data_IF_334373405986
#
_entry.id   IF_334373405986
#
_cell.length_a   1.000
_cell.length_b   1.000
_cell.length_c   1.000
_cell.angle_alpha   90.00
_cell.angle_beta   90.00
_cell.angle_gamma   90.00
#
_symmetry.space_group_name_H-M   'P 1'
#
loop_
_entity.id
_entity.type
_entity.pdbx_description
1 polymer ?
#
# COMPACT_ATOMS: atom_id res chain seq x y z
N UNK A 1 26.01 -4.17 9.73
CA UNK A 1 25.93 -3.92 8.49
C UNK A 1 26.51 -2.43 8.44
N UNK A 2 25.61 -1.62 9.39
CA UNK A 2 26.04 0.06 9.23
C UNK A 2 27.40 0.23 9.74
N UNK A 3 28.45 -0.85 10.06
CA UNK A 3 29.88 -0.67 9.83
C UNK A 3 30.92 -0.35 8.71
N UNK A 4 30.06 -0.92 7.56
CA UNK A 4 30.88 -0.32 6.11
C UNK A 4 31.04 1.16 5.72
N UNK A 5 31.75 1.33 5.55
CA UNK A 5 31.59 3.05 5.17
C UNK A 5 31.38 3.05 3.71
N UNK A 6 31.12 1.93 2.66
CA UNK A 6 30.83 1.73 1.51
C UNK A 6 29.37 1.83 1.16
N UNK A 7 28.13 1.46 2.31
CA UNK A 7 26.87 1.46 2.65
C UNK A 7 26.37 2.50 2.81
N UNK A 8 27.09 3.61 3.55
CA UNK A 8 26.79 4.95 3.79
C UNK A 8 26.25 5.66 2.66
N UNK A 9 27.06 5.21 1.74
CA UNK A 9 27.03 6.04 -0.07
C UNK A 9 25.78 5.26 -0.59
N UNK A 10 24.87 4.78 -0.28
CA UNK A 10 23.56 4.04 -0.78
C UNK A 10 22.36 5.13 -0.66
N UNK A 11 22.85 6.15 -1.32
CA UNK A 11 21.42 7.31 -1.25
C UNK A 11 20.48 6.60 -2.01
N UNK A 12 19.46 5.77 -1.60
CA UNK A 12 18.45 5.62 -2.04
C UNK A 12 17.32 6.50 -2.08
N UNK A 13 17.47 7.08 -3.43
CA UNK A 13 16.45 8.14 -3.54
C UNK A 13 14.87 7.48 -3.55
N UNK A 14 14.26 7.92 -2.68
CA UNK A 14 12.58 8.20 -2.12
C UNK A 14 12.05 7.28 -4.35
N UNK A 15 12.68 8.15 -5.10
CA UNK A 15 12.13 7.40 -6.23
C UNK A 15 12.48 6.29 -7.05
N UNK A 16 13.21 5.55 -6.39
CA UNK A 16 13.85 4.38 -6.58
C UNK A 16 12.65 3.40 -6.04
N UNK A 17 12.51 3.55 -4.60
CA UNK A 17 11.30 2.55 -4.03
C UNK A 17 9.90 3.00 -4.57
N UNK A 18 9.69 4.67 -4.77
CA UNK A 18 8.11 4.43 -5.68
C UNK A 18 7.60 4.37 -6.59
N UNK A 19 9.32 4.40 -7.86
CA UNK A 19 8.65 3.96 -9.31
C UNK A 19 9.17 2.56 -9.70
N UNK A 20 10.18 1.73 -9.01
CA UNK A 20 10.88 0.55 -8.99
C UNK A 20 10.01 -0.41 -8.33
N UNK A 21 10.33 -0.09 -7.00
CA UNK A 21 9.75 -1.27 -6.01
C UNK A 21 8.05 -1.43 -6.02
N UNK A 22 7.44 -0.59 -5.23
CA UNK A 22 6.02 -0.46 -5.12
C UNK A 22 5.46 -0.80 -6.43
N UNK A 23 5.23 -0.50 -7.50
CA UNK A 23 4.48 -1.03 -8.67
C UNK A 23 4.74 -2.50 -8.94
N UNK A 24 5.67 -3.35 -8.66
CA UNK A 24 5.79 -4.63 -8.22
C UNK A 24 5.33 -5.70 -6.94
N UNK A 25 5.33 -4.52 -5.93
CA UNK A 25 4.49 -5.22 -5.06
C UNK A 25 2.94 -5.29 -4.97
N UNK A 26 2.58 -3.79 -5.19
CA UNK A 26 1.18 -4.12 -5.23
C UNK A 26 0.73 -4.49 -6.17
N UNK A 27 0.94 -4.74 -7.51
CA UNK A 27 0.34 -5.51 -8.50
C UNK A 27 0.51 -7.04 -8.08
N UNK A 28 1.62 -7.48 -7.41
CA UNK A 28 1.39 -8.90 -7.70
C UNK A 28 0.33 -9.34 -6.17
N UNK A 29 0.03 -8.45 -5.36
CA UNK A 29 -0.71 -8.17 -4.34
C UNK A 29 -1.84 -8.44 -4.85
N UNK A 30 -2.50 -7.79 -5.99
CA UNK A 30 -3.79 -7.15 -6.26
C UNK A 30 -3.92 -8.68 -7.64
N UNK A 31 -2.58 -8.85 -8.24
CA UNK A 31 -2.74 -10.04 -8.98
C UNK A 31 -3.27 -11.45 -8.24
N UNK A 32 -3.00 -11.57 -7.13
CA UNK A 32 -3.13 -12.91 -6.84
C UNK A 32 -4.90 -12.85 -6.23
N UNK A 33 -5.47 -11.72 -6.08
CA UNK A 33 -6.59 -11.01 -5.31
C UNK A 33 -7.75 -12.62 -5.92
N UNK A 34 -8.89 -13.12 -5.09
CA UNK A 34 -9.51 -12.80 -5.49
C UNK A 34 -10.93 -12.48 -6.08
N UNK A 35 -11.18 -11.71 -6.85
CA UNK A 35 -11.64 -10.54 -7.54
C UNK A 35 -13.02 -11.13 -7.40
N UNK A 36 -13.84 -12.35 -7.62
CA UNK A 36 -15.31 -12.70 -7.54
C UNK A 36 -15.51 -12.33 -6.09
N UNK A 37 -14.41 -13.38 -5.09
CA UNK A 37 -14.99 -13.30 -3.46
C UNK A 37 -14.63 -11.38 -3.28
N UNK A 38 -14.14 -10.80 -3.34
CA UNK A 38 -14.09 -9.34 -3.09
C UNK A 38 -15.31 -8.65 -3.84
N UNK A 39 -15.55 -8.87 -5.04
CA UNK A 39 -16.92 -7.92 -5.63
C UNK A 39 -17.57 -8.32 -4.37
N UNK A 40 -18.13 -9.56 -4.15
CA UNK A 40 -19.22 -9.72 -2.95
C UNK A 40 -19.01 -9.18 -1.95
N UNK A 41 -17.70 -8.49 -1.40
CA UNK A 41 -17.48 -8.20 -0.09
C UNK A 41 -16.70 -7.07 0.23
N UNK A 42 -16.69 -6.33 -1.50
CA UNK A 42 -16.32 -4.52 -1.39
C UNK A 42 -16.85 -3.67 -0.63
N UNK A 43 -18.11 -3.87 -0.26
CA UNK A 43 -18.22 -3.03 0.99
C UNK A 43 -17.32 -2.89 2.04
N UNK A 44 -17.84 -4.30 2.82
CA UNK A 44 -17.05 -4.03 4.02
C UNK A 44 -15.13 -3.71 4.16
N UNK A 45 -14.61 -4.29 3.10
CA UNK A 45 -12.75 -4.21 2.80
C UNK A 45 -12.81 -2.64 2.81
N UNK A 46 -13.56 -1.63 1.70
CA UNK A 46 -13.77 -0.43 1.54
C UNK A 46 -14.30 0.15 2.71
N UNK A 47 -14.79 0.28 3.95
CA UNK A 47 -15.48 0.77 5.47
C UNK A 47 -14.06 0.46 5.70
N UNK A 48 -13.49 -0.75 5.78
CA UNK A 48 -12.72 -0.65 6.74
C UNK A 48 -10.56 0.09 6.12
N UNK A 49 -10.79 -0.10 4.70
CA UNK A 49 -9.62 0.43 4.41
C UNK A 49 -9.52 1.86 4.02
N UNK A 50 -11.04 2.68 4.05
CA UNK A 50 -10.57 4.18 3.68
C UNK A 50 -11.44 5.01 5.36
N UNK A 51 -12.52 4.71 5.81
CA UNK A 51 -12.97 5.66 6.62
C UNK A 51 -12.34 4.24 7.99
N UNK A 52 -12.31 3.64 8.67
CA UNK A 52 -11.41 2.85 8.89
C UNK A 52 -9.74 3.08 9.04
N UNK A 53 -9.33 3.46 8.49
CA UNK A 53 -8.11 4.13 8.00
C UNK A 53 -8.09 5.76 8.66
N UNK A 54 -8.96 6.43 8.70
CA UNK A 54 -8.62 7.89 8.76
C UNK A 54 -9.22 8.03 10.39
N UNK A 55 -10.21 6.95 10.72
CA UNK A 55 -10.45 6.60 12.38
C UNK A 55 -9.41 6.42 12.75
N UNK A 56 -8.58 5.70 12.45
CA UNK A 56 -7.42 4.86 12.87
C UNK A 56 -6.07 6.01 12.99
N UNK A 57 -5.83 6.91 11.97
CA UNK A 57 -5.10 7.79 11.94
C UNK A 57 -5.45 8.76 13.01
N UNK A 58 -6.41 9.18 12.93
CA UNK A 58 -7.09 10.27 14.05
C UNK A 58 -6.63 9.95 15.73
N UNK A 59 -7.41 8.84 15.65
CA UNK A 59 -6.58 8.30 16.62
C UNK A 59 -5.23 8.00 17.56
N UNK A 60 -4.46 7.60 16.12
CA UNK A 60 -3.40 7.35 16.69
C UNK A 60 -2.42 8.93 16.71
N UNK A 61 -3.03 9.77 15.94
CA UNK A 61 -2.29 11.29 16.12
C UNK A 61 -2.69 12.24 17.71
N UNK A 62 -3.87 11.59 17.69
CA UNK A 62 -4.64 12.30 19.08
C UNK A 62 -3.41 11.82 20.56
N UNK A 63 -3.65 10.50 19.92
CA UNK A 63 -2.53 9.63 21.33
C UNK A 63 -1.56 10.00 21.01
N UNK A 64 -0.82 10.07 20.16
CA UNK A 64 1.03 10.13 20.01
C UNK A 64 1.30 11.94 20.47
N UNK A 65 0.08 12.83 20.21
CA UNK A 65 0.06 14.37 20.33
C UNK A 65 -0.32 14.66 22.07
N UNK A 66 -0.89 13.58 22.24
CA UNK A 66 -1.02 13.61 24.06
C UNK A 66 0.11 13.14 24.57
N UNK A 67 1.37 11.85 24.26
CA UNK A 67 2.28 11.72 25.08
C UNK A 67 3.73 11.95 24.58
N UNK A 68 4.04 12.66 23.29
CA UNK A 68 4.89 12.92 22.91
C UNK A 68 4.68 14.75 23.03
N UNK A 69 6.00 15.10 22.96
CA UNK A 69 6.10 16.94 22.14
C UNK A 69 6.37 16.74 21.00
N UNK A 70 5.40 16.33 20.20
CA UNK A 70 5.24 16.80 18.93
C UNK A 70 4.18 17.57 18.38
N UNK A 71 3.71 18.37 17.93
CA UNK A 71 2.07 19.11 17.46
C UNK A 71 1.55 18.40 16.78
N UNK A 72 0.40 19.05 17.41
CA UNK A 72 -0.82 18.23 16.29
C UNK A 72 -0.69 17.66 14.62
N UNK A 73 -0.38 18.57 13.88
CA UNK A 73 0.56 18.43 12.48
C UNK A 73 1.39 17.23 12.47
N UNK A 74 2.38 17.11 12.94
CA UNK A 74 3.34 15.94 12.53
C UNK A 74 2.90 14.78 13.70
N UNK A 75 1.99 15.04 14.71
CA UNK A 75 1.03 13.72 15.06
C UNK A 75 0.42 13.25 13.72
N UNK A 76 -0.72 13.85 13.07
CA UNK A 76 -1.51 13.57 12.27
C UNK A 76 -0.75 12.82 11.06
N UNK A 77 0.39 13.45 10.51
CA UNK A 77 1.52 13.02 9.88
C UNK A 77 2.04 11.41 10.00
N UNK A 78 2.44 11.34 11.05
CA UNK A 78 2.66 9.81 11.94
C UNK A 78 1.62 8.87 11.92
N UNK A 79 0.62 9.51 12.45
CA UNK A 79 -0.62 8.56 12.29
C UNK A 79 -0.72 8.33 10.98
N UNK A 80 -0.86 9.03 9.83
CA UNK A 80 -1.56 8.65 8.42
C UNK A 80 0.13 7.63 7.91
N UNK A 81 1.46 7.43 8.42
CA UNK A 81 1.71 6.72 8.00
C UNK A 81 1.77 5.26 8.29
N UNK A 82 1.70 5.42 10.11
CA UNK A 82 1.66 4.07 10.54
C UNK A 82 0.22 2.99 11.07
N UNK A 83 -0.91 3.77 10.47
CA UNK A 83 -1.96 3.20 10.60
C UNK A 83 -2.21 2.11 9.71
N UNK A 84 -1.10 1.38 8.82
CA UNK A 84 -1.29 0.65 7.54
C UNK A 84 -1.26 -0.47 8.34
N UNK A 85 -1.85 -1.60 7.65
CA UNK A 85 -1.23 -2.84 9.12
C UNK A 85 -0.95 -4.10 7.55
N UNK A 86 -0.32 -4.72 7.60
CA UNK A 86 0.23 -5.91 6.73
C UNK A 86 -0.23 -6.97 7.50
N UNK A 87 -0.71 -7.76 6.60
CA UNK A 87 -1.29 -9.01 7.36
C UNK A 87 -0.29 -10.31 6.65
N UNK A 88 0.69 -10.58 6.57
CA UNK A 88 1.23 -11.55 5.80
C UNK A 88 1.49 -12.28 6.91
N UNK A 89 1.67 -12.28 8.28
CA UNK A 89 1.71 -13.01 9.29
C UNK A 89 0.45 -13.87 9.49
N UNK A 90 -0.29 -12.89 9.69
CA UNK A 90 -2.23 -13.14 9.86
C UNK A 90 -2.26 -14.31 8.53
N UNK A 91 -2.16 -13.95 7.54
CA UNK A 91 -2.66 -14.61 6.22
C UNK A 91 -1.73 -15.94 6.42
N UNK A 92 -0.77 -15.86 6.69
CA UNK A 92 0.47 -17.54 6.51
C UNK A 92 -0.52 -18.45 7.50
N UNK A 93 -0.63 -17.62 9.13
CA UNK A 93 -1.49 -18.64 9.79
C UNK A 93 -2.78 -18.97 9.32
N UNK A 94 -3.70 -17.94 8.97
CA UNK A 94 -5.13 -18.32 8.23
C UNK A 94 -4.95 -19.67 7.48
N UNK A 95 -4.24 -19.47 6.80
CA UNK A 95 -3.96 -20.74 6.22
C UNK A 95 -2.86 -22.19 6.62
N UNK A 96 -2.77 -21.81 7.69
CA UNK A 96 -2.31 -23.18 8.58
C UNK A 96 -3.32 -23.69 9.37
N UNK A 97 -4.02 -22.48 9.91
CA UNK A 97 -5.58 -23.00 9.98
C UNK A 97 -6.47 -23.43 9.85
N UNK A 98 -6.44 -23.53 8.63
CA UNK A 98 -7.70 -23.70 7.43
C UNK A 98 -8.78 -22.67 7.92
N UNK A 99 -8.52 -21.45 8.06
CA UNK A 99 -9.44 -20.84 7.87
C UNK A 99 -10.50 -20.02 6.98
N UNK A 100 -11.76 -19.88 7.27
CA UNK A 100 -12.89 -19.28 6.08
C UNK A 100 -11.76 -18.13 4.79
N UNK A 101 -12.21 -19.04 3.51
CA UNK A 101 -11.44 -18.21 2.41
C UNK A 101 -11.94 -16.31 2.48
N UNK A 102 -13.26 -16.50 2.63
CA UNK A 102 -14.04 -15.36 2.75
C UNK A 102 -12.96 -14.15 3.82
N UNK A 103 -12.59 -14.99 5.14
CA UNK A 103 -11.81 -14.08 5.93
C UNK A 103 -10.28 -13.70 5.76
N UNK A 104 -9.77 -14.33 5.31
CA UNK A 104 -8.13 -14.57 4.64
C UNK A 104 -8.63 -13.24 3.50
N UNK A 105 -9.57 -13.31 2.43
CA UNK A 105 -9.79 -12.33 1.54
C UNK A 105 -10.26 -10.76 2.34
N UNK A 106 -10.90 -11.47 3.35
CA UNK A 106 -11.33 -9.92 4.00
C UNK A 106 -10.17 -8.87 4.06
N UNK A 107 -9.11 -9.97 5.22
CA UNK A 107 -7.72 -9.10 5.06
C UNK A 107 -6.82 -8.66 4.40
N UNK A 108 -6.81 -9.64 3.71
CA UNK A 108 -5.54 -9.16 1.94
C UNK A 108 -6.42 -8.10 1.38
N UNK A 109 -7.59 -7.62 1.11
CA UNK A 109 -8.47 -7.06 0.40
C UNK A 109 -8.20 -5.78 1.38
N UNK A 110 -8.65 -5.38 2.82
CA UNK A 110 -8.58 -4.42 3.40
C UNK A 110 -7.32 -4.22 3.79
N UNK A 111 -5.99 -4.35 3.71
CA UNK A 111 -4.67 -4.23 3.65
C UNK A 111 -4.21 -3.75 2.04
N UNK A 112 -4.59 -4.40 0.94
CA UNK A 112 -4.55 -3.83 -0.01
C UNK A 112 -4.93 -2.63 -0.40
N UNK A 113 -5.50 -2.48 -0.26
CA UNK A 113 -6.74 -0.91 -0.15
C UNK A 113 -6.43 -0.25 0.60
N UNK A 114 -5.80 -0.18 1.84
CA UNK A 114 -5.21 0.37 3.33
C UNK A 114 -4.07 0.74 2.70
N UNK A 115 -3.02 -0.14 2.10
CA UNK A 115 -1.84 0.54 2.05
C UNK A 115 -2.04 1.72 1.07
N UNK A 116 -2.64 1.59 -0.21
CA UNK A 116 -2.95 3.17 -1.33
C UNK A 116 -3.76 3.77 -0.50
N UNK A 117 -4.41 3.60 0.04
CA UNK A 117 -5.61 4.81 0.80
C UNK A 117 -4.48 5.74 1.69
N UNK A 118 -3.74 4.67 2.89
CA UNK A 118 -2.33 5.60 3.10
C UNK A 118 -1.50 6.68 3.12
N UNK A 119 -1.01 6.22 1.77
CA UNK A 119 -0.13 6.81 1.21
C UNK A 119 -0.40 8.02 0.33
N UNK A 120 -1.98 7.82 -0.18
CA UNK A 120 -3.13 8.84 -0.63
C UNK A 120 -3.16 10.25 0.57
N UNK A 121 -3.17 9.66 1.72
CA UNK A 121 -3.55 10.10 3.01
C UNK A 121 -2.70 10.90 3.39
N UNK A 122 -1.80 10.17 3.70
CA UNK A 122 0.34 10.42 3.94
C UNK A 122 0.38 11.77 3.28
N UNK A 123 0.67 12.01 1.60
CA UNK A 123 0.65 13.17 1.01
C UNK A 123 -0.10 14.00 0.99
N UNK A 124 -1.45 14.24 1.18
CA UNK A 124 -2.29 15.22 1.20
C UNK A 124 -2.09 15.77 2.98
N UNK A 125 -2.15 14.73 3.71
CA UNK A 125 -2.16 15.47 5.43
C UNK A 125 -0.71 16.13 5.11
N UNK A 126 0.31 15.43 4.61
CA UNK A 126 1.79 16.26 4.51
C UNK A 126 1.58 18.09 3.91
N UNK A 127 0.84 17.86 2.90
CA UNK A 127 0.55 19.09 1.96
C UNK A 127 0.10 19.84 2.76
N UNK A 128 -0.78 19.46 3.46
CA UNK A 128 -1.55 20.45 4.32
C UNK A 128 -0.87 20.68 5.62
N UNK A 129 0.04 20.29 6.36
CA UNK A 129 0.39 20.60 7.30
C UNK A 129 1.96 21.66 6.95
N UNK A 130 2.61 21.33 5.79
CA UNK A 130 3.51 21.91 5.43
C UNK A 130 3.29 23.29 4.90
N UNK A 131 1.74 23.54 4.15
CA UNK A 131 1.14 24.90 3.70
C UNK A 131 1.12 25.75 5.00
N UNK A 132 0.95 24.85 6.07
CA UNK A 132 0.57 25.82 7.17
C UNK A 132 -1.00 26.01 7.34
N UNK A 133 -1.62 25.46 6.24
CA UNK A 133 -3.09 25.81 6.39
C UNK A 133 -3.65 25.51 7.45
N UNK A 134 -4.84 26.31 8.00
CA UNK A 134 -5.58 26.17 9.15
C UNK A 134 -6.94 24.98 8.88
N UNK A 135 -6.73 23.94 9.73
CA UNK A 135 -7.85 22.74 9.66
C UNK A 135 -9.22 23.54 9.80
N UNK A 136 -9.61 24.15 8.67
CA UNK A 136 -11.58 24.85 8.89
C UNK A 136 -12.32 23.65 8.56
N UNK A 137 -13.74 23.49 8.17
CA UNK A 137 -14.40 22.74 7.44
C UNK A 137 -14.79 22.84 6.18
N UNK A 138 -13.99 24.12 5.24
CA UNK A 138 -13.77 23.86 4.12
C UNK A 138 -12.13 23.26 3.57
N UNK A 139 -11.52 23.28 4.64
CA UNK A 139 -9.90 22.69 4.15
C UNK A 139 -10.32 21.16 3.80
N UNK A 140 -10.76 20.45 5.36
CA UNK A 140 -11.32 19.75 5.34
C UNK A 140 -11.86 18.92 3.99
N UNK A 141 -12.94 19.88 3.27
CA UNK A 141 -13.90 18.88 2.53
C UNK A 141 -12.65 19.20 1.46
N UNK A 142 -11.90 19.91 1.24
CA UNK A 142 -11.79 19.66 -0.01
C UNK A 142 -10.41 19.11 -0.33
N UNK A 143 -9.73 18.48 0.48
CA UNK A 143 -8.92 17.59 1.09
C UNK A 143 -9.48 15.76 0.95
N UNK A 144 -10.83 15.77 1.05
CA UNK A 144 -11.88 14.41 1.20
C UNK A 144 -11.45 14.67 -0.53
N UNK A 145 -12.33 15.65 -1.03
CA UNK A 145 -12.32 15.73 -2.70
C UNK A 145 -10.99 15.46 -3.21
N UNK A 146 -10.59 15.71 -3.33
CA UNK A 146 -9.04 15.88 -3.33
C UNK A 146 -8.49 14.06 -3.15
N UNK A 147 -8.74 13.59 -2.30
CA UNK A 147 -8.53 12.07 -2.09
C UNK A 147 -9.31 11.34 -2.66
N UNK A 148 -10.44 11.27 -2.98
CA UNK A 148 -11.43 10.67 -3.74
C UNK A 148 -10.81 11.11 -5.07
N UNK A 149 -10.73 12.05 -5.68
CA UNK A 149 -10.74 12.03 -7.02
C UNK A 149 -8.91 11.36 -7.36
N UNK A 150 -8.00 11.46 -6.97
CA UNK A 150 -6.69 10.84 -6.14
C UNK A 150 -6.65 9.48 -6.58
N UNK A 151 -7.43 8.95 -5.48
CA UNK A 151 -7.93 7.14 -4.90
C UNK A 151 -8.71 6.61 -6.12
N UNK A 152 -9.64 7.51 -6.81
CA UNK A 152 -10.79 7.25 -7.76
C UNK A 152 -10.31 7.11 -9.01
N UNK A 153 -9.62 8.02 -9.43
CA UNK A 153 -8.41 8.28 -10.54
C UNK A 153 -7.81 7.36 -10.78
N UNK A 154 -6.73 7.28 -10.07
CA UNK A 154 -6.30 6.14 -10.36
C UNK A 154 -6.58 4.97 -10.60
N UNK A 155 -7.55 4.51 -9.57
CA UNK A 155 -7.97 3.29 -9.83
C UNK A 155 -8.78 3.00 -11.27
N UNK A 156 -9.25 3.96 -11.66
CA UNK A 156 -9.73 3.80 -13.63
C UNK A 156 -8.72 4.09 -13.93
N UNK A 157 -7.58 4.99 -14.05
CA UNK A 157 -6.55 4.67 -15.11
C UNK A 157 -5.61 3.23 -15.35
N UNK A 158 -5.65 2.80 -14.40
CA UNK A 158 -5.51 1.65 -13.80
C UNK A 158 -6.14 0.36 -15.18
N UNK A 159 -6.81 0.55 -14.58
CA UNK A 159 -8.49 -0.20 -14.72
C UNK A 159 -8.45 -0.36 -16.48
N UNK A 160 -8.37 0.81 -16.63
CA UNK A 160 -8.41 1.24 -18.11
C UNK A 160 -6.78 0.51 -19.13
N UNK A 161 -5.85 0.69 -18.21
CA UNK A 161 -4.82 0.78 -18.82
C UNK A 161 -4.45 -1.06 -19.22
N UNK A 162 -4.96 -1.69 -17.77
CA UNK A 162 -5.11 -3.18 -17.65
C UNK A 162 -5.83 -3.84 -18.21
N UNK A 163 -7.49 -3.29 -18.92
CA UNK A 163 -8.08 -3.64 -20.00
C UNK A 163 -7.37 -3.53 -21.30
N UNK A 164 -6.85 -2.74 -21.72
CA UNK A 164 -5.90 -2.29 -23.38
C UNK A 164 -4.91 -3.49 -23.11
N UNK A 165 -4.53 -3.70 -22.48
CA UNK A 165 -3.20 -4.12 -22.26
C UNK A 165 -3.36 -6.08 -22.08
N UNK A 166 -4.79 -6.22 -21.18
CA UNK A 166 -5.25 -7.83 -21.46
C UNK A 166 -5.74 -7.68 -22.80
N UNK A 167 -6.53 -6.74 -23.85
CA UNK A 167 -7.22 -6.81 -25.06
C UNK A 167 -5.73 -7.53 -25.98
N UNK A 168 -4.94 -6.49 -26.44
CA UNK A 168 -3.50 -7.01 -27.26
C UNK A 168 -3.25 -8.13 -26.77
N UNK A 169 -3.12 -8.40 -25.69
CA UNK A 169 -2.44 -10.01 -25.52
C UNK A 169 -3.43 -10.54 -25.95
N UNK A 170 -4.39 -10.93 -26.57
CA UNK A 170 -5.12 -11.70 -27.25
C UNK A 170 -4.68 -11.59 -29.04
N UNK A 171 -4.12 -10.93 -29.06
CA UNK A 171 -3.43 -10.89 -30.38
C UNK A 171 -2.11 -11.34 -30.60
N UNK A 172 -1.27 -11.97 -29.16
CA UNK A 172 0.12 -12.41 -28.74
C UNK A 172 -0.60 -14.25 -28.20
N UNK A 173 0.11 -14.74 -29.57
CA UNK A 173 0.05 -16.50 -28.89
C UNK A 173 0.52 -17.23 -27.93
N UNK A 174 -0.21 -18.19 -27.62
CA UNK A 174 0.36 -18.63 -25.93
C UNK A 174 1.88 -18.53 -25.46
N UNK A 175 2.20 -17.52 -25.74
CA UNK A 175 3.94 -17.53 -25.13
C UNK A 175 3.94 -16.71 -23.94
N UNK A 176 4.04 -18.14 -22.75
CA UNK A 176 4.07 -17.40 -21.70
C UNK A 176 5.13 -15.95 -21.03
N UNK A 177 6.30 -15.32 -21.74
CA UNK A 177 6.66 -14.97 -21.85
C UNK A 177 6.77 -14.02 -22.39
N UNK A 178 6.59 -13.63 -23.67
CA UNK A 178 5.20 -12.44 -23.78
C UNK A 178 4.55 -11.68 -22.56
N UNK A 179 3.12 -12.84 -22.60
CA UNK A 179 2.19 -12.80 -21.33
C UNK A 179 2.89 -11.98 -19.79
N UNK A 180 4.02 -12.66 -19.66
CA UNK A 180 4.56 -11.86 -18.60
C UNK A 180 5.21 -10.68 -18.90
N UNK A 181 5.70 -10.35 -19.95
CA UNK A 181 6.34 -8.83 -20.45
C UNK A 181 4.68 -8.05 -20.70
N UNK A 182 3.83 -8.28 -20.97
CA UNK A 182 2.48 -7.19 -20.63
C UNK A 182 2.11 -7.00 -19.57
N UNK A 183 1.94 -8.22 -18.46
CA UNK A 183 1.57 -8.36 -17.49
C UNK A 183 2.66 -6.73 -16.42
N UNK A 184 4.16 -7.22 -16.88
CA UNK A 184 4.82 -6.10 -16.25
C UNK A 184 4.44 -4.53 -17.11
N UNK A 185 4.46 -4.56 -18.30
CA UNK A 185 4.54 -3.39 -19.13
C UNK A 185 2.40 -2.62 -18.16
N UNK A 186 1.66 -3.76 -17.82
CA UNK A 186 0.48 -3.14 -17.18
C UNK A 186 1.03 -2.53 -16.16
N UNK A 187 1.66 -2.97 -15.20
CA UNK A 187 2.06 -2.66 -14.17
C UNK A 187 2.68 -1.78 -13.80
N UNK A 188 3.87 -1.54 -14.43
CA UNK A 188 4.90 -0.37 -14.57
C UNK A 188 4.05 0.99 -15.55
N UNK A 189 3.79 0.73 -16.53
CA UNK A 189 2.44 1.87 -17.31
C UNK A 189 1.78 2.59 -16.22
N UNK A 190 0.10 1.80 -15.98
CA UNK A 190 -0.71 2.12 -15.08
C UNK A 190 0.08 3.27 -13.98
N UNK A 191 0.78 3.01 -13.39
CA UNK A 191 1.55 3.67 -12.23
C UNK A 191 2.31 4.86 -12.70
N UNK A 192 2.94 4.85 -13.92
CA UNK A 192 4.01 6.16 -14.64
C UNK A 192 3.02 6.85 -15.03
N UNK A 193 1.93 6.07 -15.98
CA UNK A 193 0.58 7.02 -16.07
C UNK A 193 -0.19 8.14 -15.35
N UNK A 194 -0.56 7.53 -14.43
CA UNK A 194 -1.51 7.79 -13.22
C UNK A 194 -0.59 8.81 -12.33
N UNK A 195 0.78 8.31 -12.06
CA UNK A 195 1.42 8.73 -10.50
C UNK A 195 2.47 10.50 -11.59
N UNK A 196 2.83 10.06 -12.63
CA UNK A 196 3.95 10.76 -13.04
C UNK A 196 3.21 11.74 -14.58
N UNK A 197 2.32 11.64 -14.99
CA UNK A 197 1.62 12.30 -15.95
C UNK A 197 0.53 12.82 -15.64
N UNK A 198 -0.32 12.17 -14.93
CA UNK A 198 -2.08 13.07 -14.27
C UNK A 198 -2.29 13.21 -12.84
N UNK A 199 -0.65 13.27 -11.87
CA UNK A 199 -1.22 13.32 -10.56
C UNK A 199 -2.03 12.64 -9.68
N UNK A 200 -2.45 11.60 -10.36
CA UNK A 200 -3.18 10.49 -9.49
C UNK A 200 -2.37 9.40 -9.26
N UNK A 201 -3.08 8.72 -8.02
CA UNK A 201 -2.43 7.66 -7.25
C UNK A 201 -2.37 6.77 -8.21
N UNK A 202 -0.37 6.39 -8.71
CA UNK A 202 0.11 5.37 -8.78
C UNK A 202 -0.01 4.01 -8.27
N UNK A 203 -0.53 3.82 -7.25
CA UNK A 203 -0.07 2.74 -5.96
C UNK A 203 -2.08 1.86 -6.53
N UNK A 204 -2.66 3.44 -6.46
CA UNK A 204 -4.15 2.45 -6.71
C UNK A 204 -4.16 2.06 -8.35
N UNK A 205 -3.55 2.84 -9.20
CA UNK A 205 -3.20 2.65 -10.83
C UNK A 205 -2.88 1.51 -11.01
N UNK A 206 -1.66 0.76 -9.79
CA UNK A 206 -1.19 -0.62 -10.09
C UNK A 206 -2.18 -1.94 -9.52
N UNK A 207 -3.10 -1.57 -8.26
CA UNK A 207 -4.49 -2.34 -8.01
C UNK A 207 -5.44 -2.36 -8.89
N UNK A 208 -5.54 -1.42 -9.70
CA UNK A 208 -6.58 -1.54 -10.50
C UNK A 208 -5.95 -2.42 -11.66
N UNK A 209 -4.73 -1.86 -12.20
CA UNK A 209 -4.60 -3.40 -13.20
C UNK A 209 -4.16 -4.46 -12.74
N UNK A 210 -3.55 -5.01 -11.76
CA UNK A 210 -3.72 -5.80 -11.62
C UNK A 210 -5.14 -6.81 -11.16
N UNK A 211 -5.96 -5.70 -10.50
CA UNK A 211 -7.33 -6.55 -10.70
C UNK A 211 -8.18 -7.12 -11.69
N UNK A 212 -8.03 -6.35 -12.89
CA UNK A 212 -7.85 -6.18 -14.20
C UNK A 212 -7.77 -7.41 -14.95
N UNK A 213 -6.08 -7.64 -14.76
CA UNK A 213 -5.30 -8.66 -14.68
C UNK A 213 -5.56 -10.39 -14.27
N UNK A 214 -6.10 -10.11 -12.91
CA UNK A 214 -6.36 -10.82 -12.18
C UNK A 214 -7.78 -11.74 -12.86
N UNK A 215 -8.47 -10.44 -12.78
CA UNK A 215 -10.12 -11.36 -13.88
C UNK A 215 -9.52 -11.95 -15.09
N UNK A 216 -9.31 -11.43 -15.81
CA UNK A 216 -9.13 -12.13 -17.25
C UNK A 216 -8.58 -12.97 -17.25
N UNK A 217 -7.43 -12.97 -16.40
CA UNK A 217 -6.08 -13.77 -16.28
C UNK A 217 -6.71 -15.39 -16.40
N UNK A 218 -7.47 -15.48 -15.15
CA UNK A 218 -8.50 -16.91 -15.34
C UNK A 218 -9.25 -17.16 -16.29
N UNK A 219 -9.29 -16.74 -17.28
CA UNK A 219 -10.12 -16.96 -18.62
C UNK A 219 -8.70 -17.12 -20.04
N UNK A 220 -7.79 -16.18 -20.14
CA UNK A 220 -6.65 -16.07 -21.17
C UNK A 220 -5.78 -16.71 -20.72
N UNK A 221 -5.09 -16.71 -19.46
CA UNK A 221 -3.94 -17.82 -19.35
C UNK A 221 -3.93 -19.11 -19.17
N UNK A 222 -3.28 -19.90 -19.75
CA UNK A 222 -3.04 -20.93 -19.77
C UNK A 222 -2.23 -21.36 -17.97
N UNK A 223 -2.21 -22.90 -18.06
CA UNK A 223 -1.22 -23.25 -16.51
C UNK A 223 -0.44 -22.43 -16.41
N UNK A 224 0.40 -23.40 -17.36
CA UNK A 224 1.59 -23.27 -17.42
C UNK A 224 1.99 -21.08 -17.64
N UNK A 225 1.46 -20.44 -18.04
CA UNK A 225 1.77 -18.83 -18.08
C UNK A 225 1.14 -18.67 -16.70
N UNK A 226 0.14 -19.22 -15.70
CA UNK A 226 -0.40 -18.74 -14.38
C UNK A 226 0.75 -19.32 -13.62
N UNK A 227 1.11 -20.39 -13.44
CA UNK A 227 2.61 -21.03 -13.07
C UNK A 227 4.05 -20.31 -13.27
N UNK A 228 4.17 -19.64 -14.36
CA UNK A 228 5.32 -18.71 -14.50
C UNK A 228 5.03 -16.77 -14.24
N UNK A 229 3.65 -16.80 -14.14
CA UNK A 229 3.58 -15.56 -13.67
C UNK A 229 3.79 -15.51 -12.34
N UNK A 230 3.08 -16.31 -11.36
CA UNK A 230 3.15 -16.32 -9.89
C UNK A 230 4.55 -16.50 -9.63
N UNK A 231 4.95 -17.53 -9.99
CA UNK A 231 6.61 -17.56 -9.68
C UNK A 231 7.76 -16.19 -9.27
N UNK A 232 7.02 -15.59 -11.22
CA UNK A 232 8.37 -14.42 -11.30
C UNK A 232 7.49 -13.07 -10.51
N UNK A 233 6.03 -13.02 -9.83
CA UNK A 233 5.31 -11.96 -9.40
C UNK A 233 6.16 -11.97 -7.81
N UNK A 234 5.56 -13.05 -7.73
CA UNK A 234 6.52 -14.01 -6.10
C UNK A 234 7.48 -13.62 -5.74
N UNK A 235 8.35 -14.03 -6.63
CA UNK A 235 9.37 -13.73 -6.40
C UNK A 235 10.21 -11.95 -6.68
N UNK A 236 9.43 -11.48 -7.47
CA UNK A 236 9.54 -9.46 -7.66
C UNK A 236 9.28 -9.37 -6.46
N UNK A 237 8.17 -9.64 -5.64
CA UNK A 237 7.47 -9.17 -4.72
C UNK A 237 8.75 -9.11 -2.86
N UNK A 238 8.83 -10.81 -3.25
CA UNK A 238 10.35 -10.97 -2.04
C UNK A 238 11.69 -10.13 -2.57
N UNK A 239 12.01 -9.87 -3.35
CA UNK A 239 13.01 -9.16 -3.51
C UNK A 239 12.89 -7.54 -3.07
N UNK A 240 11.90 -7.04 -3.79
CA UNK A 240 11.56 -5.59 -3.72
C UNK A 240 11.04 -5.40 -1.98
N UNK A 241 10.39 -6.41 -1.24
CA UNK A 241 10.27 -6.32 0.46
C UNK A 241 11.61 -6.48 1.05
N UNK A 242 12.22 -7.60 0.41
CA UNK A 242 13.82 -7.86 1.18
C UNK A 242 14.62 -6.34 0.97
N UNK A 243 14.77 -5.90 0.00
CA UNK A 243 14.87 -4.86 -0.28
C UNK A 243 14.93 -3.53 -0.06
N UNK A 244 13.30 -3.50 0.18
CA UNK A 244 12.92 -1.86 1.17
C UNK A 244 13.78 -2.18 2.54
N UNK A 245 13.05 -3.12 2.96
CA UNK A 245 13.63 -3.46 4.48
C UNK A 245 14.74 -3.69 5.29
N UNK A 246 16.41 -3.61 4.01
CA UNK A 246 17.07 -3.50 3.90
C UNK A 246 17.44 -2.08 4.16
N UNK A 247 17.19 -1.49 3.61
CA UNK A 247 17.45 0.28 3.20
C UNK A 247 16.63 0.83 4.66
N UNK A 248 15.19 0.18 4.98
CA UNK A 248 14.96 1.09 5.87
C UNK A 248 15.96 0.54 7.15
N UNK A 249 16.19 -0.70 7.72
CA UNK A 249 17.31 -1.07 8.26
C UNK A 249 18.72 -0.15 8.41
N UNK A 250 19.02 0.02 6.94
CA UNK A 250 20.69 1.09 7.18
C UNK A 250 20.25 2.10 7.71
N UNK A 251 18.74 2.70 7.14
CA UNK A 251 18.78 4.24 7.41
C UNK A 251 18.12 4.30 9.15
N UNK A 252 17.80 3.62 9.63
CA UNK A 252 17.63 3.65 11.14
C UNK A 252 18.72 3.62 11.80
N UNK A 253 20.03 2.84 11.84
CA UNK A 253 20.93 2.28 12.84
C UNK A 253 21.94 3.60 12.05
N UNK A 254 22.02 5.04 11.03
CA UNK A 254 22.36 6.18 10.75
C UNK A 254 21.84 6.96 11.47
N UNK A 255 20.67 7.31 11.38
CA UNK A 255 19.39 8.38 12.67
C UNK A 255 19.65 8.36 13.59
N UNK A 256 19.71 6.76 14.17
CA UNK A 256 19.30 6.60 15.27
C UNK A 256 21.23 6.66 16.64
N UNK A 257 22.13 6.87 16.04
CA UNK A 257 23.46 7.64 16.75
C UNK A 257 23.53 9.12 17.08
N UNK A 258 22.13 9.86 17.36
CA UNK A 258 22.67 11.14 17.64
C UNK A 258 21.23 10.88 19.05
N UNK A 259 20.50 10.27 19.01
CA UNK A 259 19.63 9.84 20.32
C UNK A 259 19.69 9.01 21.35
N UNK A 260 19.29 9.86 23.17
CA UNK A 260 19.15 8.95 23.29
C UNK A 260 18.31 6.88 23.38
N UNK A 261 18.71 6.13 23.54
CA UNK A 261 17.92 5.06 23.26
C UNK A 261 17.07 4.51 24.18
N UNK A 262 17.16 4.86 25.27
CA UNK A 262 15.71 5.18 26.37
C UNK A 262 14.85 6.06 25.70
N UNK A 263 14.94 7.06 25.93
CA UNK A 263 13.54 7.82 24.80
C UNK A 263 13.26 7.35 23.81
N UNK A 264 14.08 7.19 22.84
CA UNK A 264 13.58 6.60 21.55
C UNK A 264 12.58 4.87 21.73
N UNK A 265 13.30 3.99 22.97
CA UNK A 265 11.86 3.02 23.06
C UNK A 265 10.74 3.08 23.78
N UNK A 266 10.64 4.22 24.33
CA UNK A 266 9.78 4.84 25.39
C UNK A 266 8.60 5.50 24.40
N UNK A 267 8.87 6.28 23.34
CA UNK A 267 7.74 6.44 22.02
C UNK A 267 7.63 5.63 21.25
N UNK A 268 8.23 4.60 20.47
CA UNK A 268 8.13 3.61 20.25
C UNK A 268 7.21 2.69 20.57
N UNK A 269 7.28 2.46 22.13
CA UNK A 269 6.25 1.43 23.04
C UNK A 269 4.54 2.27 22.87
N UNK A 270 4.88 3.60 23.54
CA UNK A 270 3.73 4.26 23.52
C UNK A 270 3.05 4.48 21.78
N UNK A 271 4.04 4.65 21.14
CA UNK A 271 3.07 4.49 19.66
C UNK A 271 2.82 2.96 19.36
N UNK A 272 3.49 2.17 19.59
CA UNK A 272 2.68 0.97 19.62
C UNK A 272 1.68 0.52 19.86
N UNK A 273 1.37 1.02 21.53
CA UNK A 273 0.18 0.86 22.09
C UNK A 273 -1.00 1.85 21.30
N UNK A 274 -0.71 2.74 21.23
CA UNK A 274 -1.86 3.56 20.45
C UNK A 274 -2.45 3.04 19.41
N UNK A 275 -1.54 2.31 18.53
CA UNK A 275 -1.75 1.86 17.41
C UNK A 275 -2.85 0.69 17.41
N UNK A 276 -2.09 -0.11 18.69
CA UNK A 276 -2.78 -1.26 18.63
C UNK A 276 -4.18 -1.09 19.14
N UNK A 277 -4.69 -0.05 20.36
CA UNK A 277 -5.62 0.44 20.82
C UNK A 277 -6.65 1.26 19.63
N UNK A 278 -6.24 2.13 18.74
CA UNK A 278 -6.93 2.35 17.75
C UNK A 278 -7.40 1.50 16.83
N UNK A 279 -6.89 0.23 16.50
CA UNK A 279 -7.37 -0.99 16.06
C UNK A 279 -8.06 -1.79 16.64
N UNK A 280 -8.09 -1.86 17.86
CA UNK A 280 -8.63 -2.74 18.40
C UNK A 280 -10.30 -2.04 18.36
N UNK A 281 -10.30 -0.29 18.86
CA UNK A 281 -11.78 0.05 19.08
C UNK A 281 -11.86 -0.21 17.43
N UNK A 282 -11.82 0.04 16.28
CA UNK A 282 -12.35 0.24 14.56
C UNK A 282 -12.58 -1.29 14.31
N UNK A 283 -12.21 -2.38 14.77
CA UNK A 283 -12.41 -3.97 14.97
C UNK A 283 -13.49 -3.92 15.53
N UNK A 284 -13.64 -3.41 16.73
CA UNK A 284 -14.36 -3.70 17.91
C UNK A 284 -15.78 -3.09 17.44
N UNK A 285 -16.13 -1.81 16.46
CA UNK A 285 -17.29 -1.04 15.99
C UNK A 285 -17.42 -1.64 14.99
N UNK A 286 -17.22 -2.94 14.38
CA UNK A 286 -17.07 -3.53 13.04
C UNK A 286 -17.76 -4.53 13.00
N UNK A 287 -18.21 -4.96 13.93
CA UNK A 287 -18.77 -5.58 14.47
C UNK A 287 -19.87 -6.15 15.42
#
# INVERSE_FOLDING_TARGET
FGIFPAFSRLHLTGNLILYALLPALIFDAALNMDVQLLKKNILPVMVLAVPGLVVATLVSAWLVAAWTPLGMGAALVFGALISTTDPVAVIALFRELGAPKRLTMLVDGESLFNAATAIVMFSIVLELVSSGASFSSGTVLLAALEFLWVFLGGLLIGGAVGWVVMGCMRFVRADPLAQLTFTVVSAYLSFLLAQGALGLSGVMASVGAGLVTAHYGRVCFSRETRDYLHHFWSFSSFAANSFIFLVIGLTEVYLSRGHGVGATLVYALGATAAITLARILIVGASF
#
